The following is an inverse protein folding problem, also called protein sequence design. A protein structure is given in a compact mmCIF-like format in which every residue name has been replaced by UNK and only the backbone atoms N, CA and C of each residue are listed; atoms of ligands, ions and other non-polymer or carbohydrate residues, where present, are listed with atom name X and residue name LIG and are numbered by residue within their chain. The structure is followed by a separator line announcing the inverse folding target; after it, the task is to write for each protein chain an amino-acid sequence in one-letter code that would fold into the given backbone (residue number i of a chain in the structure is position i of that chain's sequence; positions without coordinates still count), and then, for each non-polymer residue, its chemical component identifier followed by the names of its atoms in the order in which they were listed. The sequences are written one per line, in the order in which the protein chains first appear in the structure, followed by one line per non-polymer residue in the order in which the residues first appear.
data_IF_041750849515
#
_entry.id   IF_041750849515
#
_cell.length_a   1.000
_cell.length_b   1.000
_cell.length_c   1.000
_cell.angle_alpha   90.00
_cell.angle_beta   90.00
_cell.angle_gamma   90.00
#
_symmetry.space_group_name_H-M   'P 1'
#
loop_
_entity.id
_entity.type
_entity.pdbx_description
1 polymer ?
#
# COMPACT_ATOMS: atom_id res chain seq x y z
N UNK A 1 16.00 -11.70 -36.25
CA UNK A 1 16.50 -11.91 -35.40
C UNK A 1 15.79 -11.39 -34.64
N UNK A 2 15.53 -11.60 -33.17
CA UNK A 2 15.01 -11.81 -32.57
C UNK A 2 15.95 -10.41 -31.31
N UNK A 3 14.95 -9.56 -30.54
CA UNK A 3 15.80 -8.75 -30.29
C UNK A 3 15.94 -9.73 -28.84
N UNK A 4 16.93 -9.47 -27.73
CA UNK A 4 17.53 -10.33 -26.96
C UNK A 4 16.18 -9.95 -25.75
N UNK A 5 15.76 -10.54 -25.35
CA UNK A 5 14.83 -10.28 -24.03
C UNK A 5 15.30 -9.68 -23.03
N UNK A 6 15.12 -8.49 -22.98
CA UNK A 6 16.10 -7.92 -21.43
C UNK A 6 16.09 -9.09 -20.52
N UNK A 7 17.11 -9.24 -20.20
CA UNK A 7 17.35 -10.27 -18.90
C UNK A 7 16.94 -10.00 -17.79
N UNK A 8 16.28 -10.50 -17.51
CA UNK A 8 15.84 -10.39 -15.90
C UNK A 8 16.97 -9.87 -15.53
N UNK A 9 16.66 -9.23 -14.51
CA UNK A 9 17.96 -8.88 -14.10
C UNK A 9 18.17 -9.49 -12.52
N UNK A 10 17.43 -10.47 -12.18
CA UNK A 10 18.13 -11.63 -11.18
C UNK A 10 17.74 -12.40 -11.75
N UNK A 11 19.21 -12.92 -11.96
CA UNK A 11 19.05 -14.14 -11.91
C UNK A 11 19.51 -14.93 -10.76
N UNK A 12 19.43 -14.45 -9.63
CA UNK A 12 19.84 -15.11 -8.08
C UNK A 12 18.48 -14.40 -7.63
N UNK A 13 18.29 -14.28 -6.14
CA UNK A 13 17.39 -14.85 -5.37
C UNK A 13 17.13 -12.88 -5.47
N UNK A 14 15.63 -12.57 -5.58
CA UNK A 14 15.58 -11.25 -5.43
C UNK A 14 15.27 -10.57 -4.05
N UNK A 15 15.81 -9.74 -3.84
CA UNK A 15 16.22 -9.30 -2.21
C UNK A 15 15.21 -7.91 -2.05
N UNK A 16 14.58 -8.68 -1.17
CA UNK A 16 13.61 -6.87 -1.12
C UNK A 16 13.66 -7.03 0.44
N UNK A 17 13.38 -5.39 0.46
CA UNK A 17 13.67 -4.60 1.41
C UNK A 17 12.69 -4.37 2.38
N UNK A 18 12.12 -4.58 3.77
CA UNK A 18 11.45 -4.45 4.43
C UNK A 18 10.86 -2.98 4.99
N UNK A 19 12.28 -2.45 4.92
CA UNK A 19 12.14 -0.88 5.07
C UNK A 19 11.52 -0.29 3.91
N UNK A 20 11.68 -0.89 2.78
CA UNK A 20 11.22 -0.87 1.45
C UNK A 20 9.64 -0.77 1.26
N UNK A 21 9.31 -1.65 1.22
CA UNK A 21 8.03 -1.90 1.84
C UNK A 21 7.31 -1.25 2.97
N UNK A 22 7.53 -0.94 3.70
CA UNK A 22 7.08 -0.44 5.07
C UNK A 22 6.71 1.21 4.40
N UNK A 23 7.95 1.77 3.74
CA UNK A 23 8.01 3.28 2.91
C UNK A 23 6.85 3.47 1.96
N UNK A 24 6.81 2.43 1.06
CA UNK A 24 5.57 2.47 0.03
C UNK A 24 4.32 2.13 0.78
N UNK A 25 4.24 0.96 1.91
CA UNK A 25 2.58 1.24 2.68
C UNK A 25 2.30 2.64 3.57
N UNK A 26 3.38 3.68 3.80
CA UNK A 26 3.04 4.58 4.56
C UNK A 26 2.14 5.56 3.32
N UNK A 27 3.31 5.40 2.22
CA UNK A 27 2.99 6.03 1.06
C UNK A 27 1.30 5.88 0.51
N UNK A 28 1.19 4.86 0.93
CA UNK A 28 -0.72 4.15 -0.13
C UNK A 28 -1.30 4.47 1.72
N UNK A 29 -0.94 4.37 2.62
CA UNK A 29 -1.90 5.05 3.65
C UNK A 29 -2.07 6.49 3.28
N UNK A 30 -1.00 7.24 3.53
CA UNK A 30 -1.10 8.73 3.28
C UNK A 30 -2.17 8.93 2.61
N UNK A 31 -1.98 8.58 1.31
CA UNK A 31 -2.72 8.69 -0.30
C UNK A 31 -4.47 8.11 -0.03
N UNK A 32 -4.22 6.89 0.85
CA UNK A 32 -5.84 6.93 1.61
C UNK A 32 -6.56 8.08 2.10
N UNK A 33 -5.60 8.20 3.19
CA UNK A 33 -6.47 9.33 3.76
C UNK A 33 -6.51 10.38 3.29
N UNK A 34 -5.37 10.74 2.31
CA UNK A 34 -6.29 12.24 1.46
C UNK A 34 -7.41 11.53 0.47
N UNK A 35 -7.51 10.81 0.03
CA UNK A 35 -8.51 10.39 -0.53
C UNK A 35 -9.99 10.49 0.54
N UNK A 36 -9.64 9.92 1.51
CA UNK A 36 -11.14 9.64 2.49
C UNK A 36 -11.36 11.27 2.32
N UNK A 37 -10.67 12.42 2.67
CA UNK A 37 -10.93 13.83 2.95
C UNK A 37 -11.63 14.57 1.90
N UNK A 38 -10.89 14.19 0.86
CA UNK A 38 -11.60 14.58 -0.69
C UNK A 38 -13.34 13.77 -0.92
N UNK A 39 -12.85 12.55 -0.65
CA UNK A 39 -14.61 12.18 -0.40
C UNK A 39 -15.52 12.85 0.41
N UNK A 40 -15.32 13.27 1.37
CA UNK A 40 -15.91 14.07 2.51
C UNK A 40 -16.22 15.28 1.92
N UNK A 41 -15.47 15.96 1.36
CA UNK A 41 -15.77 17.25 0.34
C UNK A 41 -16.46 16.93 -0.93
N UNK A 42 -16.68 15.75 -1.46
CA UNK A 42 -17.13 15.53 -2.55
C UNK A 42 -18.70 15.43 -1.64
N UNK A 43 -19.05 14.87 -0.77
CA UNK A 43 -20.41 14.44 -0.12
C UNK A 43 -20.59 15.41 -0.16
N UNK A 44 -19.47 16.53 0.97
CA UNK A 44 -20.79 18.07 1.07
C UNK A 44 -21.18 19.18 -0.28
N UNK A 45 -20.34 18.63 -1.36
CA UNK A 45 -20.40 19.21 -2.26
C UNK A 45 -22.25 18.80 -3.48
N UNK A 46 -22.11 17.53 -2.87
CA UNK A 46 -23.61 16.60 -3.41
C UNK A 46 -24.16 17.17 -2.51
N UNK A 47 -24.81 17.45 -1.22
CA UNK A 47 -25.66 18.14 -0.33
C UNK A 47 -25.74 18.98 -0.93
N UNK A 48 -24.68 20.26 -1.35
CA UNK A 48 -25.25 21.52 -1.20
C UNK A 48 -25.71 21.68 -2.76
N UNK A 49 -24.88 21.06 -4.22
CA UNK A 49 -25.47 21.22 -5.14
C UNK A 49 -27.26 21.25 -5.88
N UNK A 50 -28.13 20.39 -4.80
CA UNK A 50 -29.37 20.67 -5.54
C UNK A 50 -29.48 22.22 -4.86
N UNK A 51 -29.42 22.03 -3.98
CA UNK A 51 -29.67 23.46 -3.51
C UNK A 51 -29.34 24.79 -4.21
N UNK A 52 -28.21 24.84 -4.37
CA UNK A 52 -27.72 25.86 -4.68
C UNK A 52 -27.63 26.21 -5.95
N UNK A 53 -27.83 24.97 -6.68
CA UNK A 53 -28.49 24.93 -8.74
C UNK A 53 -29.64 24.71 -8.97
N UNK A 54 -30.28 24.28 -7.84
CA UNK A 54 -31.90 23.71 -7.99
C UNK A 54 -32.03 22.97 -9.20
N UNK A 55 -33.31 22.63 -9.34
CA UNK A 55 -33.95 22.03 -10.68
C UNK A 55 -32.87 20.60 -10.90
N UNK A 56 -33.25 20.00 -12.59
CA UNK A 56 -32.31 18.99 -12.61
C UNK A 56 -31.22 19.44 -12.73
N UNK A 57 -30.77 20.15 -12.78
CA UNK A 57 -28.93 20.62 -12.55
C UNK A 57 -28.45 20.17 -11.62
N UNK A 58 -29.35 20.28 -10.31
CA UNK A 58 -28.63 20.56 -9.27
C UNK A 58 -29.08 19.10 -8.98
N UNK A 59 -29.66 18.30 -9.30
CA UNK A 59 -30.09 17.01 -8.53
C UNK A 59 -29.12 16.53 -9.66
N UNK A 60 -28.53 16.30 -11.04
CA UNK A 60 -27.79 15.68 -11.82
C UNK A 60 -26.19 15.72 -10.87
N UNK A 61 -25.83 17.40 -10.69
CA UNK A 61 -24.54 17.51 -9.92
C UNK A 61 -24.41 16.87 -8.88
N UNK A 62 -25.73 17.42 -8.35
CA UNK A 62 -25.11 16.01 -6.46
C UNK A 62 -25.09 15.14 -6.89
N UNK A 63 -26.15 14.27 -7.81
CA UNK A 63 -25.75 12.39 -8.09
C UNK A 63 -24.26 12.26 -8.81
N UNK A 64 -24.06 13.53 -9.19
CA UNK A 64 -22.28 13.37 -9.87
C UNK A 64 -21.46 13.66 -8.78
N UNK A 65 -21.52 14.04 -8.13
CA UNK A 65 -21.17 14.53 -6.55
C UNK A 65 -20.47 13.36 -6.17
N UNK A 66 -21.74 12.49 -5.75
CA UNK A 66 -22.38 11.06 -4.79
C UNK A 66 -21.17 10.42 -5.11
N UNK A 67 -21.36 10.22 -6.58
CA UNK A 67 -20.47 9.02 -7.42
C UNK A 67 -19.14 8.99 -6.92
N UNK A 68 -18.77 10.38 -7.47
CA UNK A 68 -17.32 10.29 -7.55
C UNK A 68 -17.14 9.95 -6.02
N UNK A 69 -17.50 10.88 -5.18
CA UNK A 69 -17.58 10.32 -3.32
C UNK A 69 -17.18 8.94 -3.45
N UNK A 70 -18.06 8.39 -3.90
CA UNK A 70 -18.03 7.24 -3.50
C UNK A 70 -16.65 6.02 -4.52
N UNK A 71 -16.43 6.52 -5.35
CA UNK A 71 -15.34 5.95 -5.98
C UNK A 71 -14.00 6.37 -5.14
N UNK A 72 -13.62 7.70 -4.95
CA UNK A 72 -12.80 7.79 -3.98
C UNK A 72 -12.86 7.11 -2.73
N UNK A 73 -13.61 6.71 -2.30
CA UNK A 73 -13.45 5.65 -0.71
C UNK A 73 -13.47 4.63 -1.14
N UNK A 74 -13.84 3.98 -2.65
CA UNK A 74 -13.63 2.57 -2.69
C UNK A 74 -11.96 2.30 -2.95
N UNK A 75 -11.62 3.63 -3.66
CA UNK A 75 -9.76 3.87 -4.34
C UNK A 75 -9.32 3.95 -2.71
N UNK A 76 -9.67 4.65 -1.51
CA UNK A 76 -9.02 5.02 -0.53
C UNK A 76 -9.21 3.32 0.39
N UNK A 77 -9.83 2.63 0.37
CA UNK A 77 -10.02 1.27 0.71
C UNK A 77 -8.99 0.16 0.21
N UNK A 78 -9.37 0.72 -1.06
CA UNK A 78 -8.47 -0.43 -1.45
C UNK A 78 -7.01 0.23 -1.34
N UNK A 79 -6.73 1.26 -1.32
CA UNK A 79 -5.03 1.42 -0.85
C UNK A 79 -4.81 1.37 0.63
N UNK A 80 -5.17 1.21 1.33
CA UNK A 80 -5.13 0.68 2.69
C UNK A 80 -5.23 -0.69 2.58
N UNK A 81 -6.04 -1.40 2.07
CA UNK A 81 -5.86 -2.66 1.87
C UNK A 81 -4.25 -3.17 1.57
N UNK A 82 -3.94 -2.68 0.27
CA UNK A 82 -2.33 -3.40 0.01
C UNK A 82 -1.71 -2.31 0.76
N UNK A 83 -1.99 -0.97 1.52
CA UNK A 83 -0.76 -0.84 2.53
C UNK A 83 -0.38 -2.07 3.65
N UNK A 84 -1.94 -2.61 3.70
CA UNK A 84 -1.57 -3.39 5.39
C UNK A 84 -1.40 -4.89 4.47
N UNK A 85 -1.59 -5.06 3.38
CA UNK A 85 -0.92 -6.57 2.40
C UNK A 85 0.70 -6.21 2.48
N UNK A 86 1.19 -4.51 2.44
CA UNK A 86 2.63 -4.20 2.33
C UNK A 86 3.48 -4.84 3.45
N UNK A 87 2.53 -3.86 4.29
CA UNK A 87 3.28 -3.73 5.84
C UNK A 87 3.57 -4.96 6.68
N UNK A 88 2.44 -6.48 6.24
CA UNK A 88 2.58 -7.49 6.50
C UNK A 88 3.33 -8.26 5.52
N UNK A 89 3.98 -8.26 4.08
CA UNK A 89 5.25 -8.26 4.17
C UNK A 89 6.60 -8.12 4.39
N UNK A 90 6.16 -6.76 5.07
CA UNK A 90 7.44 -6.03 5.51
C UNK A 90 7.74 -7.59 6.90
N UNK A 91 6.89 -7.05 7.87
CA UNK A 91 6.85 -7.75 9.15
C UNK A 91 7.21 -8.96 8.41
N UNK A 92 7.04 -10.18 7.76
CA UNK A 92 6.81 -11.32 7.45
C UNK A 92 8.58 -11.46 6.96
N UNK A 93 9.40 -10.27 6.25
CA UNK A 93 10.37 -10.66 5.70
C UNK A 93 11.59 -10.38 7.04
N UNK A 94 11.00 -9.72 8.18
CA UNK A 94 11.78 -9.08 8.79
C UNK A 94 11.94 -10.20 9.78
N UNK A 95 10.56 -11.16 10.46
CA UNK A 95 10.67 -12.26 11.05
C UNK A 95 11.52 -13.12 10.62
N UNK A 96 11.41 -13.75 9.05
CA UNK A 96 12.41 -14.46 8.61
C UNK A 96 13.49 -14.21 8.35
N UNK A 97 14.10 -13.07 8.11
CA UNK A 97 15.51 -12.62 8.91
C UNK A 97 15.65 -12.57 10.05
N UNK A 98 15.10 -12.53 11.08
CA UNK A 98 15.50 -12.76 12.31
C UNK A 98 15.57 -14.17 12.93
N UNK A 99 15.14 -14.89 12.20
CA UNK A 99 14.87 -16.23 12.28
C UNK A 99 16.12 -16.90 11.52
N UNK A 100 16.39 -16.30 10.84
CA UNK A 100 17.64 -17.36 10.27
C UNK A 100 18.74 -16.75 10.82
N UNK A 101 19.09 -14.94 11.16
CA UNK A 101 19.64 -14.99 11.95
C UNK A 101 20.48 -15.60 13.19
N UNK A 102 19.26 -16.10 14.08
CA UNK A 102 18.90 -16.73 15.23
C UNK A 102 19.38 -18.50 14.79
N UNK A 103 19.04 -18.72 13.71
CA UNK A 103 19.39 -19.97 13.82
C UNK A 103 21.27 -20.24 13.18
N UNK A 104 21.34 -19.14 12.40
CA UNK A 104 22.87 -19.25 12.06
C UNK A 104 23.34 -19.52 13.11
N UNK A 105 23.14 -18.10 14.52
CA UNK A 105 24.12 -18.06 15.92
C UNK A 105 24.04 -19.57 16.22
N UNK A 106 22.80 -19.91 16.56
CA UNK A 106 22.90 -21.22 17.12
C UNK A 106 23.39 -22.55 16.32
N UNK A 107 23.56 -22.48 15.04
CA UNK A 107 24.34 -23.91 14.23
C UNK A 107 25.25 -23.51 14.36
N UNK A 108 26.61 -22.41 15.06
CA UNK A 108 27.36 -22.21 15.13
C UNK A 108 27.67 -23.54 15.67
N UNK A 109 29.00 -24.18 15.31
CA UNK A 109 29.83 -24.98 16.22
C UNK A 109 30.22 -24.57 17.37
N UNK A 110 29.82 -25.25 18.74
CA UNK A 110 30.42 -24.45 19.96
C UNK A 110 32.37 -24.53 20.49
N UNK A 111 32.85 -25.54 19.48
CA UNK A 111 34.11 -25.91 19.44
C UNK A 111 34.76 -24.17 18.47
N UNK A 112 33.66 -23.55 18.07
CA UNK A 112 34.27 -22.35 17.42
C UNK A 112 34.70 -21.29 17.93
N UNK A 113 33.52 -21.12 18.86
CA UNK A 113 33.78 -20.15 19.74
C UNK A 113 34.24 -20.64 21.46
N UNK A 114 34.78 -21.99 21.53
CA UNK A 114 35.05 -22.25 22.72
C UNK A 114 36.35 -21.96 22.37
N UNK A 115 37.15 -21.23 23.38
CA UNK A 115 38.52 -20.83 23.57
C UNK A 115 39.21 -22.03 24.48
N UNK A 116 40.54 -23.03 24.36
CA UNK A 116 40.60 -23.87 24.77
C UNK A 116 41.65 -23.15 25.66
#
# INVERSE_FOLDING_TARGET
MSAPVPSRPSRGPITVEPAALEALAAELAALAAELAVDAEHSESLAATFPVALGGEEGWVAGATATAWAALQEAIADRARAVAGTLSGAAAAYRAQDAALSGHMGRGRPAGDREPR
#
